data_IF_411681703900
#
_entry.id   IF_411681703900
#
_cell.length_a   1.000
_cell.length_b   1.000
_cell.length_c   1.000
_cell.angle_alpha   90.00
_cell.angle_beta   90.00
_cell.angle_gamma   90.00
#
_symmetry.space_group_name_H-M   'P 1'
#
loop_
_entity.id
_entity.type
_entity.pdbx_description
1 polymer ?
#
# COMPACT_ATOMS: atom_id res chain seq x y z
N UNK A 1 41.22 -14.65 -28.70
CA UNK A 1 40.95 -13.47 -28.46
C UNK A 1 39.91 -12.70 -29.48
N UNK A 2 38.77 -12.20 -28.90
CA UNK A 2 38.71 -11.27 -27.61
C UNK A 2 36.95 -11.41 -26.89
N UNK A 3 37.14 -11.70 -25.80
CA UNK A 3 35.86 -11.24 -25.02
C UNK A 3 35.28 -10.36 -25.05
N UNK A 4 34.20 -9.59 -25.16
CA UNK A 4 33.66 -8.45 -25.24
C UNK A 4 32.97 -8.61 -23.80
N UNK A 5 33.10 -7.42 -22.60
CA UNK A 5 33.04 -6.98 -21.90
C UNK A 5 31.54 -7.12 -21.49
N UNK A 6 30.48 -7.82 -20.89
CA UNK A 6 29.14 -7.33 -20.69
C UNK A 6 28.86 -6.12 -19.24
N UNK A 7 28.85 -4.53 -19.84
CA UNK A 7 28.43 -3.86 -19.21
C UNK A 7 26.91 -3.67 -18.88
N UNK A 8 27.01 -4.93 -17.79
CA UNK A 8 25.20 -4.41 -16.18
C UNK A 8 25.93 -3.53 -16.05
N UNK A 9 25.50 -2.07 -16.07
CA UNK A 9 25.54 -1.11 -15.23
C UNK A 9 24.12 -1.14 -14.54
N UNK A 10 24.32 -1.62 -12.65
CA UNK A 10 23.31 -1.18 -11.90
C UNK A 10 22.84 -0.09 -11.97
N UNK A 11 21.52 0.20 -12.62
CA UNK A 11 21.20 1.74 -12.43
C UNK A 11 20.69 1.95 -10.40
N UNK A 12 21.19 2.90 -10.43
CA UNK A 12 21.50 3.36 -8.75
C UNK A 12 19.64 3.22 -8.45
N UNK A 13 19.60 2.24 -7.48
CA UNK A 13 18.30 2.01 -6.81
C UNK A 13 17.87 3.41 -5.75
N UNK A 14 17.10 4.20 -6.18
CA UNK A 14 16.76 5.56 -5.36
C UNK A 14 16.19 4.85 -4.03
N UNK A 15 17.18 4.95 -3.19
CA UNK A 15 17.00 4.27 -1.76
C UNK A 15 14.91 5.05 -0.95
N UNK A 16 14.20 4.24 -1.61
CA UNK A 16 13.09 4.85 -1.14
C UNK A 16 12.85 5.04 0.60
N UNK A 17 12.68 5.93 1.59
CA UNK A 17 12.05 6.78 2.15
C UNK A 17 11.20 5.94 2.88
N UNK A 18 12.10 5.44 4.25
CA UNK A 18 11.22 5.04 5.63
C UNK A 18 10.00 5.46 5.59
N UNK A 19 8.53 5.19 5.75
CA UNK A 19 7.42 5.93 6.06
C UNK A 19 7.28 6.48 7.01
N UNK A 20 8.68 5.78 8.49
CA UNK A 20 8.56 6.96 9.17
C UNK A 20 9.10 8.38 8.92
N UNK A 21 9.94 8.64 8.06
CA UNK A 21 10.63 9.70 7.93
C UNK A 21 9.90 10.99 6.94
N UNK A 22 8.84 9.94 5.69
CA UNK A 22 7.80 10.72 5.47
C UNK A 22 7.05 11.50 6.45
N UNK A 23 6.54 10.62 7.43
CA UNK A 23 5.52 11.11 8.68
C UNK A 23 5.96 11.91 9.12
N UNK A 24 7.38 12.01 9.63
CA UNK A 24 8.36 13.32 10.17
C UNK A 24 8.40 14.38 9.41
N UNK A 25 8.42 14.08 8.24
CA UNK A 25 8.52 15.51 7.09
C UNK A 25 7.16 16.22 7.40
N UNK A 26 6.50 15.56 7.13
CA UNK A 26 5.09 15.97 7.52
C UNK A 26 4.54 17.29 8.70
N UNK A 27 4.69 15.77 9.99
CA UNK A 27 5.02 16.34 11.14
C UNK A 27 5.46 18.15 11.25
N UNK A 28 6.56 18.06 10.85
CA UNK A 28 7.15 19.22 10.98
C UNK A 28 6.81 20.60 10.40
N UNK A 29 6.30 20.05 8.88
CA UNK A 29 5.92 20.68 8.20
C UNK A 29 3.91 21.31 8.51
N UNK A 30 3.69 20.43 9.40
CA UNK A 30 2.45 21.06 9.95
C UNK A 30 2.68 22.04 10.94
N UNK A 31 3.38 21.63 12.11
CA UNK A 31 4.79 22.72 13.19
C UNK A 31 4.94 24.12 12.40
N UNK A 32 5.51 24.36 11.30
CA UNK A 32 6.18 25.25 10.07
C UNK A 32 4.45 25.93 9.84
N UNK A 33 3.49 25.51 9.39
CA UNK A 33 2.02 25.76 9.43
C UNK A 33 0.88 26.92 10.29
N UNK A 34 1.56 25.62 11.94
CA UNK A 34 1.05 26.37 12.72
C UNK A 34 1.84 28.16 13.53
N UNK A 35 3.11 28.44 13.16
CA UNK A 35 3.73 29.47 13.30
C UNK A 35 3.27 30.24 12.08
N UNK A 36 2.62 29.71 10.95
CA UNK A 36 2.49 30.60 9.90
C UNK A 36 0.96 31.54 9.91
N UNK A 37 0.24 30.22 10.44
CA UNK A 37 -1.40 30.70 11.17
C UNK A 37 -0.99 31.87 12.07
N UNK A 38 -0.35 31.41 12.87
CA UNK A 38 -0.07 32.15 14.28
C UNK A 38 -0.06 33.88 13.73
N UNK A 39 1.04 33.79 12.96
CA UNK A 39 1.54 35.19 11.86
C UNK A 39 0.32 35.97 11.06
N UNK A 40 -0.54 35.06 11.01
CA UNK A 40 -1.27 36.04 9.67
C UNK A 40 -1.96 37.07 10.73
N UNK A 41 -2.68 38.17 9.38
CA UNK A 41 -2.85 39.42 9.82
C UNK A 41 -4.05 39.88 9.09
N UNK A 42 -4.45 38.93 7.65
CA UNK A 42 -5.35 39.05 7.03
C UNK A 42 -5.93 37.56 6.93
N UNK A 43 -7.47 37.74 6.54
CA UNK A 43 -8.01 36.05 6.54
C UNK A 43 -8.20 35.60 7.62
N UNK A 44 -7.78 35.85 9.35
CA UNK A 44 -7.44 35.27 10.21
C UNK A 44 -8.75 34.18 10.46
N UNK A 45 -9.94 34.68 10.23
CA UNK A 45 -11.02 33.07 10.42
C UNK A 45 -10.49 31.96 10.23
N UNK A 46 -10.01 32.34 8.62
CA UNK A 46 -9.76 31.28 8.20
C UNK A 46 -8.64 30.78 7.89
N UNK A 47 -7.68 31.37 8.30
CA UNK A 47 -6.15 31.13 9.02
C UNK A 47 -6.61 30.03 9.81
N UNK A 48 -6.95 30.59 10.98
CA UNK A 48 -7.28 29.77 12.36
C UNK A 48 -8.08 28.92 11.87
N UNK A 49 -9.09 28.01 11.29
CA UNK A 49 -9.54 27.16 10.76
C UNK A 49 -8.31 25.93 9.92
N UNK A 50 -7.89 26.64 8.97
CA UNK A 50 -6.67 25.69 8.62
C UNK A 50 -5.92 25.13 9.56
N UNK A 51 -5.27 26.05 10.89
CA UNK A 51 -4.45 25.65 11.53
C UNK A 51 -5.48 24.69 12.48
N UNK A 52 -6.78 24.42 12.75
CA UNK A 52 -7.15 23.36 13.52
C UNK A 52 -7.09 22.10 12.68
N UNK A 53 -7.67 21.67 11.32
CA UNK A 53 -7.51 21.27 10.13
C UNK A 53 -6.10 20.29 10.40
N UNK A 54 -5.38 21.16 9.90
CA UNK A 54 -3.67 20.71 10.24
C UNK A 54 -3.35 20.02 11.29
N UNK A 55 -3.60 20.70 12.67
CA UNK A 55 -3.29 20.34 13.67
C UNK A 55 -4.03 18.49 13.90
N UNK A 56 -5.20 18.25 13.70
CA UNK A 56 -6.08 16.98 13.47
C UNK A 56 -5.65 16.24 12.65
N UNK A 57 -4.63 16.59 11.68
CA UNK A 57 -3.91 15.96 10.62
C UNK A 57 -2.83 15.65 11.26
N UNK A 58 -1.66 16.70 11.86
CA UNK A 58 -1.03 16.23 12.99
C UNK A 58 -1.12 15.64 13.52
N UNK A 59 -1.89 15.33 14.67
CA UNK A 59 -2.72 14.55 15.40
C UNK A 59 -2.34 12.81 14.86
N UNK A 60 -3.03 12.56 13.99
CA UNK A 60 -2.79 11.62 12.87
C UNK A 60 -1.85 10.71 12.48
N UNK A 61 -1.30 11.88 11.61
CA UNK A 61 0.30 11.56 11.30
C UNK A 61 0.59 10.82 12.51
N UNK A 62 1.10 11.53 13.60
CA UNK A 62 1.77 10.92 14.85
C UNK A 62 1.23 9.66 14.91
N UNK A 63 -0.10 9.10 15.06
CA UNK A 63 -0.35 7.74 15.13
C UNK A 63 0.26 6.74 14.25
N UNK A 64 -0.02 7.18 13.32
CA UNK A 64 0.20 6.32 12.10
C UNK A 64 2.15 6.49 12.08
N UNK A 65 2.78 7.35 12.75
CA UNK A 65 3.87 6.56 13.06
C UNK A 65 4.24 6.16 13.83
N UNK A 66 3.56 5.74 14.53
CA UNK A 66 3.72 4.83 16.40
C UNK A 66 2.86 3.57 15.49
N UNK A 67 2.36 3.21 14.70
CA UNK A 67 1.97 2.43 14.20
C UNK A 67 2.74 1.61 13.13
N UNK A 68 3.52 2.30 12.49
CA UNK A 68 4.64 1.85 11.61
C UNK A 68 5.84 1.50 12.35
N UNK A 69 6.10 1.63 13.82
CA UNK A 69 7.21 2.11 14.93
C UNK A 69 6.70 0.07 15.13
N UNK A 70 6.21 0.42 15.60
CA UNK A 70 5.25 -0.97 16.76
C UNK A 70 5.19 -2.27 15.61
N UNK A 71 4.43 -1.98 14.76
CA UNK A 71 4.35 -3.25 13.87
C UNK A 71 4.88 -3.92 12.64
N UNK A 72 5.67 -5.06 12.94
CA UNK A 72 7.06 -5.06 11.78
C UNK A 72 6.08 -6.85 11.64
N UNK A 73 6.41 -7.40 9.99
CA UNK A 73 6.40 -6.13 8.67
C UNK A 73 5.15 -5.00 8.87
N UNK A 74 4.93 -4.02 8.80
CA UNK A 74 4.10 -2.93 8.62
C UNK A 74 4.18 -3.33 6.97
N UNK A 75 2.55 -3.33 6.45
CA UNK A 75 1.96 -3.16 5.41
C UNK A 75 1.61 -1.58 5.00
N UNK A 76 2.88 -0.79 4.36
CA UNK A 76 2.14 0.79 3.98
C UNK A 76 2.18 1.42 3.22
N UNK A 77 1.62 0.55 2.38
CA UNK A 77 1.39 0.98 0.74
C UNK A 77 0.25 2.00 0.86
N UNK A 78 -0.92 1.42 1.80
CA UNK A 78 -2.25 2.61 1.32
C UNK A 78 -2.00 4.32 2.33
N UNK A 79 -0.75 3.97 3.41
CA UNK A 79 -0.68 4.98 4.27
C UNK A 79 0.49 5.79 3.12
N UNK A 80 1.61 5.51 2.71
CA UNK A 80 2.10 6.52 1.27
C UNK A 80 1.58 6.70 0.63
N UNK A 81 0.59 5.98 -0.12
CA UNK A 81 -0.12 7.06 -1.34
C UNK A 81 -0.94 7.80 -0.48
N UNK A 82 -1.71 7.92 0.59
CA UNK A 82 -2.48 9.07 1.58
C UNK A 82 -1.33 10.36 1.96
N UNK A 83 -0.13 9.48 2.31
CA UNK A 83 0.95 10.62 2.88
C UNK A 83 1.15 11.30 1.92
N UNK A 84 1.14 11.08 0.67
CA UNK A 84 1.82 11.62 -0.47
C UNK A 84 0.70 13.11 -1.06
N UNK A 85 -0.31 12.36 -0.72
CA UNK A 85 -1.21 13.37 -0.93
C UNK A 85 -1.43 14.32 0.37
N UNK A 86 -2.10 14.14 1.54
CA UNK A 86 -1.59 15.16 2.55
C UNK A 86 -0.35 15.61 2.70
N UNK A 87 0.61 15.64 2.15
CA UNK A 87 1.97 16.30 1.91
C UNK A 87 2.15 17.70 1.29
N UNK A 88 1.15 16.96 -0.08
CA UNK A 88 0.92 18.38 -1.19
C UNK A 88 -0.29 19.03 -0.65
N UNK A 89 -1.32 18.58 -0.15
CA UNK A 89 -2.42 19.88 0.68
C UNK A 89 -1.66 20.56 1.78
N UNK A 90 -0.70 20.12 2.45
CA UNK A 90 0.14 20.71 3.80
C UNK A 90 1.34 21.73 3.23
N UNK A 91 1.55 21.67 1.89
CA UNK A 91 2.16 22.14 1.54
C UNK A 91 1.58 24.11 0.74
N UNK A 92 0.11 23.41 0.08
CA UNK A 92 -0.81 24.26 -0.22
C UNK A 92 -0.99 25.19 0.68
N UNK A 93 -1.40 24.73 2.08
CA UNK A 93 -2.23 25.09 3.68
C UNK A 93 -0.74 26.22 3.75
N UNK A 94 0.59 25.75 3.62
CA UNK A 94 2.00 26.95 4.54
C UNK A 94 1.55 28.00 3.05
N UNK A 95 1.72 27.57 2.24
CA UNK A 95 1.81 28.78 1.00
C UNK A 95 0.54 29.37 1.33
N UNK A 96 -0.81 29.20 1.23
CA UNK A 96 -1.70 30.08 1.61
C UNK A 96 -1.57 31.08 2.85
N UNK A 97 -1.07 30.36 3.99
CA UNK A 97 -1.47 31.31 5.19
C UNK A 97 -0.03 31.44 5.32
N UNK A 98 1.28 32.03 4.38
CA UNK A 98 2.40 32.48 4.34
C UNK A 98 1.89 33.57 4.00
N UNK A 99 1.01 33.83 2.76
CA UNK A 99 0.63 35.27 1.88
C UNK A 99 -0.21 35.80 2.68
N UNK A 100 -1.03 35.32 4.06
CA UNK A 100 -1.48 36.17 4.82
C UNK A 100 -0.84 37.17 5.80
N UNK A 101 0.78 36.61 5.77
CA UNK A 101 1.58 37.57 6.54
C UNK A 101 1.34 39.51 6.19
N UNK A 102 1.88 39.72 7.22
CA UNK A 102 1.82 41.15 6.82
C UNK A 102 3.22 41.43 5.53
N UNK A 103 2.91 42.38 4.48
CA UNK A 103 3.75 42.74 3.59
C UNK A 103 4.67 43.71 3.76
N UNK A 104 5.64 44.06 3.69
CA UNK A 104 6.55 45.17 3.06
C UNK A 104 6.17 46.16 2.15
N UNK A 105 6.13 47.36 2.01
CA UNK A 105 5.44 47.92 0.83
C UNK A 105 6.19 47.80 -0.36
N UNK A 106 7.36 47.28 -0.27
CA UNK A 106 7.81 46.54 -1.84
C UNK A 106 7.12 44.96 -2.51
N UNK A 107 6.15 44.50 -1.97
CA UNK A 107 5.81 42.97 -2.43
C UNK A 107 4.24 43.19 -2.71
N UNK A 108 3.61 44.20 -2.59
CA UNK A 108 1.95 44.58 -2.49
C UNK A 108 1.54 44.30 -3.93
N UNK A 109 2.51 44.23 -4.54
CA UNK A 109 1.85 44.30 -6.14
C UNK A 109 1.10 42.82 -6.88
N UNK A 110 1.76 41.62 -6.19
CA UNK A 110 1.51 40.46 -7.12
C UNK A 110 1.13 38.97 -6.24
N UNK A 111 0.21 39.20 -5.22
CA UNK A 111 -0.91 38.08 -5.03
C UNK A 111 -1.79 38.39 -3.81
N UNK A 112 -2.96 37.88 -5.09
CA UNK A 112 -4.58 37.98 -4.37
C UNK A 112 -4.54 36.76 -3.57
N UNK A 113 -5.10 36.95 -2.68
CA UNK A 113 -5.76 35.72 -1.41
C UNK A 113 -7.41 35.81 -1.36
N UNK A 114 -8.25 35.14 -2.02
CA UNK A 114 -9.39 35.40 -2.00
C UNK A 114 -9.96 34.06 -1.05
N UNK A 115 -11.42 34.56 -0.65
CA UNK A 115 -12.06 33.30 0.28
C UNK A 115 -12.18 32.01 -0.16
N UNK A 116 -12.65 31.92 -2.07
CA UNK A 116 -12.51 31.11 -2.82
C UNK A 116 -11.28 30.16 -2.78
N UNK A 117 -9.79 30.77 -2.61
CA UNK A 117 -9.01 29.95 -1.80
C UNK A 117 -8.78 28.73 -1.08
N UNK A 118 -9.51 30.11 0.30
CA UNK A 118 -9.74 29.15 1.50
C UNK A 118 -10.57 28.09 1.80
N UNK A 119 -11.40 28.39 0.19
CA UNK A 119 -12.83 27.03 0.09
C UNK A 119 -12.33 25.80 -0.11
N UNK A 120 -11.49 26.19 -1.37
CA UNK A 120 -10.61 25.13 -1.71
C UNK A 120 -10.16 24.30 -0.83
N UNK A 121 -9.12 24.95 -0.20
CA UNK A 121 -7.96 24.35 0.57
C UNK A 121 -8.96 23.48 1.64
N UNK A 122 -9.82 24.05 2.25
CA UNK A 122 -10.89 23.73 3.58
C UNK A 122 -11.29 21.84 2.74
N UNK A 123 -12.06 22.25 1.28
CA UNK A 123 -12.00 20.64 1.07
C UNK A 123 -10.81 19.70 0.45
N UNK A 124 -9.90 20.27 0.10
CA UNK A 124 -8.45 19.47 0.49
C UNK A 124 -8.27 19.20 1.54
N UNK A 125 -8.27 19.69 2.92
CA UNK A 125 -7.92 19.00 4.42
C UNK A 125 -8.92 18.38 5.12
N UNK A 126 -10.26 18.34 4.40
CA UNK A 126 -11.11 17.65 4.48
C UNK A 126 -11.18 16.65 4.20
N UNK A 127 -10.64 16.11 3.01
CA UNK A 127 -10.53 14.86 2.04
C UNK A 127 -9.07 14.58 2.51
N UNK A 128 -8.25 15.25 3.04
CA UNK A 128 -7.59 14.53 3.57
C UNK A 128 -7.28 13.99 5.44
N UNK A 129 -8.24 14.35 5.96
CA UNK A 129 -8.57 14.17 7.06
C UNK A 129 -9.21 12.48 7.32
N UNK A 130 -10.67 12.67 6.31
CA UNK A 130 -11.06 11.74 6.11
C UNK A 130 -10.07 10.52 5.40
N UNK A 131 -9.02 10.49 4.65
CA UNK A 131 -7.85 9.37 4.19
C UNK A 131 -7.68 9.18 5.10
N UNK A 132 -7.19 9.76 6.08
CA UNK A 132 -6.00 9.83 7.07
C UNK A 132 -6.74 9.00 8.28
N UNK A 133 -8.10 8.98 8.65
CA UNK A 133 -9.04 8.47 9.53
C UNK A 133 -9.26 7.00 8.90
N UNK A 134 -9.96 7.17 7.87
CA UNK A 134 -9.72 5.68 6.67
C UNK A 134 -8.40 4.73 6.73
N UNK A 135 -7.26 5.24 6.62
CA UNK A 135 -5.87 4.45 6.93
C UNK A 135 -5.65 3.61 8.30
N UNK A 136 -6.55 4.79 8.94
CA UNK A 136 -5.92 4.03 10.68
C UNK A 136 -6.91 3.37 10.79
N UNK A 137 -8.32 2.92 10.01
CA UNK A 137 -8.95 2.59 10.42
C UNK A 137 -8.78 1.12 10.20
N UNK A 138 -8.40 0.72 9.23
CA UNK A 138 -7.71 -0.42 8.25
C UNK A 138 -6.72 -1.17 9.18
N UNK A 139 -5.79 -0.71 10.30
CA UNK A 139 -5.47 -1.39 11.26
C UNK A 139 -5.98 -1.47 12.38
N UNK A 140 -7.14 -0.94 13.04
CA UNK A 140 -7.61 -1.05 14.00
C UNK A 140 -9.09 -1.99 13.89
N UNK A 141 -8.63 -2.77 13.10
CA UNK A 141 -9.85 -3.70 12.41
C UNK A 141 -11.09 -3.37 12.31
N UNK A 142 -11.25 -1.92 12.17
CA UNK A 142 -12.28 -1.36 12.35
C UNK A 142 -12.61 -0.37 10.36
N UNK A 143 -13.85 -1.73 9.61
CA UNK A 143 -14.56 -1.12 8.65
C UNK A 143 -14.99 0.05 8.04
N UNK A 144 -13.99 0.90 7.47
CA UNK A 144 -14.51 2.18 7.16
C UNK A 144 -15.08 2.27 5.74
N UNK A 145 -15.77 3.26 5.44
CA UNK A 145 -16.37 3.64 3.97
C UNK A 145 -15.26 3.68 3.00
N UNK A 146 -15.62 3.93 1.86
CA UNK A 146 -14.79 4.62 0.96
C UNK A 146 -14.04 5.32 1.30
N UNK A 147 -12.68 5.46 1.32
CA UNK A 147 -12.15 6.71 1.47
C UNK A 147 -11.79 7.83 0.48
N UNK A 148 -12.20 9.53 0.21
CA UNK A 148 -12.19 10.32 -0.95
C UNK A 148 -11.13 10.00 -1.83
N UNK A 149 -9.52 9.33 -1.52
CA UNK A 149 -8.44 9.22 -2.45
C UNK A 149 -9.12 7.63 -3.39
N UNK A 150 -10.04 7.10 -2.97
CA UNK A 150 -10.62 5.94 -3.76
C UNK A 150 -11.66 5.88 -4.35
N UNK A 151 -12.51 6.94 -3.89
CA UNK A 151 -13.50 7.66 -4.59
C UNK A 151 -14.13 7.20 -6.14
N UNK A 152 -13.05 6.78 -7.04
CA UNK A 152 -13.03 6.91 -8.56
C UNK A 152 -12.61 5.26 -8.99
N UNK A 153 -12.06 4.71 -7.80
CA UNK A 153 -12.13 3.28 -7.78
C UNK A 153 -11.98 2.49 -6.61
N UNK A 154 -13.00 1.85 -5.81
CA UNK A 154 -13.47 1.83 -4.77
C UNK A 154 -12.71 0.35 -4.67
N UNK A 155 -12.21 -0.49 -5.90
CA UNK A 155 -11.26 -1.56 -5.48
C UNK A 155 -10.06 -1.68 -5.05
N UNK A 156 -9.64 -0.51 -5.21
CA UNK A 156 -8.16 -0.45 -4.36
C UNK A 156 -8.59 -0.08 -3.16
N UNK A 157 -9.32 0.10 -2.53
CA UNK A 157 -9.75 0.37 -1.00
C UNK A 157 -9.95 -0.82 -0.31
N UNK A 158 -10.80 -1.98 -1.46
CA UNK A 158 -10.95 -3.05 -0.70
C UNK A 158 -9.54 -3.35 -0.99
N UNK A 159 -8.76 -3.78 -2.08
CA UNK A 159 -7.63 -4.43 -2.00
C UNK A 159 -6.58 -4.51 -0.65
N UNK A 160 -6.68 -2.85 -0.57
CA UNK A 160 -5.39 -2.02 0.72
C UNK A 160 -6.54 -3.23 2.06
N UNK A 161 -7.95 -2.78 2.32
CA UNK A 161 -7.78 -3.59 3.30
C UNK A 161 -7.73 -4.96 3.54
N UNK A 162 -8.02 -5.66 2.40
CA UNK A 162 -7.97 -7.11 2.41
C UNK A 162 -6.76 -7.97 2.70
N UNK A 163 -5.53 -6.66 2.04
CA UNK A 163 -4.12 -7.45 2.36
C UNK A 163 -3.54 -6.73 3.84
N UNK A 164 -4.37 -5.69 4.37
CA UNK A 164 -4.10 -5.58 5.89
C UNK A 164 -4.68 -6.53 6.79
N UNK A 165 -5.61 -6.88 6.45
CA UNK A 165 -6.35 -8.46 7.08
C UNK A 165 -5.46 -9.50 7.19
N UNK A 166 -4.84 -9.28 5.95
CA UNK A 166 -3.93 -10.97 5.51
C UNK A 166 -2.68 -10.66 6.85
N UNK A 167 -2.53 -9.42 6.98
CA UNK A 167 -1.11 -9.12 7.79
C UNK A 167 -1.41 -9.06 9.28
N UNK A 168 -2.48 -8.43 9.69
CA UNK A 168 -2.52 -7.99 10.95
C UNK A 168 -4.02 -9.01 11.43
N UNK A 169 -4.92 -9.08 10.48
CA UNK A 169 -6.13 -10.11 11.22
C UNK A 169 -5.47 -11.19 11.94
N UNK A 170 -6.96 -11.78 12.38
CA UNK A 170 -6.94 -12.98 13.17
C UNK A 170 -7.18 -14.15 12.12
N UNK A 171 -6.83 -15.42 12.38
CA UNK A 171 -6.51 -16.27 11.43
C UNK A 171 -7.85 -16.56 10.62
N UNK A 172 -9.10 -16.18 10.94
CA UNK A 172 -10.56 -16.21 10.52
C UNK A 172 -10.90 -15.19 9.40
N UNK A 173 -9.93 -13.83 10.08
CA UNK A 173 -9.95 -12.81 9.00
C UNK A 173 -9.06 -12.95 8.13
N UNK A 174 -8.52 -13.63 8.20
CA UNK A 174 -7.12 -13.66 6.73
C UNK A 174 -7.47 -14.28 6.10
N UNK A 175 -8.34 -15.68 6.15
CA UNK A 175 -8.86 -16.37 5.34
C UNK A 175 -10.33 -16.22 4.45
N UNK A 176 -10.99 -14.96 5.00
CA UNK A 176 -11.83 -13.97 4.60
C UNK A 176 -11.39 -13.42 3.95
N UNK A 177 -10.26 -12.47 4.13
CA UNK A 177 -9.36 -11.35 3.33
C UNK A 177 -9.11 -12.33 1.87
N UNK A 178 -8.14 -13.43 2.46
CA UNK A 178 -7.72 -14.27 1.02
C UNK A 178 -8.92 -14.38 -0.05
N UNK A 179 -10.39 -15.31 0.72
CA UNK A 179 -11.13 -15.82 -0.40
C UNK A 179 -11.82 -14.17 -0.97
N UNK A 180 -11.97 -13.00 -0.61
CA UNK A 180 -12.45 -11.79 -0.85
C UNK A 180 -11.30 -11.64 -2.12
N UNK A 181 -10.17 -11.75 -2.28
CA UNK A 181 -8.83 -11.14 -2.89
C UNK A 181 -8.84 -12.44 -3.84
N UNK A 182 -9.42 -13.52 -3.78
CA UNK A 182 -9.64 -14.54 -4.49
C UNK A 182 -11.11 -14.13 -5.70
N UNK A 183 -12.01 -13.71 -4.92
CA UNK A 183 -13.02 -12.79 -5.99
C UNK A 183 -12.81 -11.99 -6.56
N UNK A 184 -12.44 -10.60 -6.12
CA UNK A 184 -11.78 -9.96 -7.07
C UNK A 184 -10.33 -10.36 -8.27
N UNK A 185 -9.81 -11.54 -7.76
CA UNK A 185 -8.75 -12.09 -8.88
C UNK A 185 -9.56 -13.07 -10.06
N UNK A 186 -10.91 -13.83 -9.50
CA UNK A 186 -11.67 -14.19 -10.82
C UNK A 186 -12.33 -13.38 -11.27
N UNK A 187 -12.48 -12.43 -11.74
CA UNK A 187 -13.06 -11.03 -11.94
C UNK A 187 -12.75 -10.79 -13.56
N UNK A 188 -11.45 -9.71 -13.37
CA UNK A 188 -10.61 -9.49 -14.46
C UNK A 188 -8.99 -9.78 -14.05
N UNK A 189 -8.27 -9.23 -15.17
CA UNK A 189 -6.88 -9.03 -15.19
C UNK A 189 -6.31 -7.67 -14.46
N UNK A 190 -7.40 -6.46 -14.67
CA UNK A 190 -7.18 -5.37 -14.01
C UNK A 190 -6.85 -5.48 -12.28
N UNK A 191 -7.75 -6.02 -11.71
CA UNK A 191 -7.93 -6.47 -10.32
C UNK A 191 -6.71 -7.55 -10.08
N UNK A 192 -6.22 -8.44 -10.50
CA UNK A 192 -5.44 -9.63 -10.59
C UNK A 192 -3.68 -8.30 -10.45
N UNK A 193 -3.83 -7.37 -11.13
CA UNK A 193 -2.78 -6.34 -11.16
C UNK A 193 -2.53 -5.96 -10.15
N UNK A 194 -3.77 -4.89 -10.15
CA UNK A 194 -4.14 -4.57 -8.52
C UNK A 194 -3.33 -5.27 -7.06
N UNK A 195 -3.77 -6.69 -7.21
CA UNK A 195 -3.71 -7.21 -5.74
C UNK A 195 -2.10 -6.84 -5.79
N UNK A 196 -1.67 -7.65 -7.20
CA UNK A 196 0.24 -8.07 -7.25
C UNK A 196 0.81 -6.67 -6.97
N UNK A 197 0.27 -5.62 -7.39
CA UNK A 197 1.06 -4.03 -7.56
C UNK A 197 1.00 -3.75 -6.23
N UNK A 198 -0.32 -3.94 -5.50
CA UNK A 198 -0.43 -3.36 -3.98
C UNK A 198 0.25 -4.79 -2.95
N UNK A 199 1.05 -5.12 -3.27
CA UNK A 199 1.81 -6.24 -2.29
C UNK A 199 1.28 -7.05 -1.69
N UNK A 200 -0.06 -8.09 -2.47
CA UNK A 200 -0.95 -9.12 -1.87
C UNK A 200 -0.12 -10.40 -1.86
N UNK A 201 0.88 -10.41 -2.71
CA UNK A 201 1.74 -12.13 -2.90
C UNK A 201 2.48 -12.34 -1.68
N UNK A 202 3.26 -11.91 -1.18
CA UNK A 202 4.01 -12.21 0.11
C UNK A 202 2.81 -13.01 1.22
N UNK A 203 1.91 -11.68 1.53
CA UNK A 203 0.97 -12.42 2.95
C UNK A 203 0.33 -13.51 2.41
N UNK A 204 -0.27 -13.57 0.99
CA UNK A 204 -0.74 -14.97 0.60
C UNK A 204 -0.47 -16.27 0.74
N UNK A 205 1.47 -15.95 0.39
CA UNK A 205 2.20 -17.17 0.15
C UNK A 205 2.80 -17.31 1.99
N UNK A 206 2.25 -16.32 2.71
CA UNK A 206 2.51 -16.58 4.34
C UNK A 206 1.70 -17.23 4.87
N UNK A 207 0.37 -17.06 4.47
CA UNK A 207 -0.87 -17.61 4.37
C UNK A 207 -0.82 -19.27 4.15
N UNK A 208 -0.23 -19.25 3.13
CA UNK A 208 -0.15 -20.79 2.03
C UNK A 208 1.07 -21.83 2.83
N UNK A 209 1.84 -20.95 3.69
CA UNK A 209 2.56 -21.56 4.78
C UNK A 209 2.28 -22.09 5.87
N UNK A 210 0.92 -21.27 6.46
CA UNK A 210 0.30 -21.70 7.77
C UNK A 210 -0.30 -23.05 7.97
N UNK A 211 0.55 -23.95 8.11
CA UNK A 211 -0.02 -26.12 8.24
C UNK A 211 -0.98 -25.62 9.37
N UNK A 212 -1.34 -24.75 10.30
CA UNK A 212 -2.61 -24.52 11.34
C UNK A 212 -3.91 -24.56 10.37
N UNK A 213 -3.94 -24.17 9.30
CA UNK A 213 -5.14 -24.02 8.57
C UNK A 213 -5.36 -24.78 6.91
N UNK A 214 -6.21 -25.78 6.80
CA UNK A 214 -6.40 -26.04 5.62
C UNK A 214 -7.02 -24.98 4.31
N UNK A 215 -8.16 -24.86 5.21
CA UNK A 215 -8.93 -23.69 4.83
C UNK A 215 -8.03 -22.36 4.22
N UNK A 216 -7.28 -21.73 5.15
CA UNK A 216 -6.14 -20.10 4.94
C UNK A 216 -5.43 -20.93 3.57
N UNK A 217 -4.70 -22.19 3.86
CA UNK A 217 -3.87 -22.60 2.83
C UNK A 217 -4.33 -22.53 0.79
N UNK A 218 -5.92 -22.93 1.01
CA UNK A 218 -6.70 -23.78 0.55
C UNK A 218 -7.01 -22.30 -0.64
N UNK A 219 -7.44 -21.48 0.77
CA UNK A 219 -7.59 -19.75 0.04
C UNK A 219 -6.72 -19.24 -0.83
N UNK A 220 -5.64 -19.12 -0.18
CA UNK A 220 -4.04 -18.54 -0.48
C UNK A 220 -3.51 -19.18 -1.75
N UNK A 221 -3.89 -20.51 -2.10
CA UNK A 221 -2.88 -20.83 -3.32
C UNK A 221 -4.22 -20.89 -4.65
N UNK A 222 -5.67 -20.79 -4.26
CA UNK A 222 -6.24 -20.40 -5.16
C UNK A 222 -6.33 -19.05 -5.49
N UNK A 223 -5.98 -18.01 -4.81
CA UNK A 223 -5.57 -16.27 -5.19
C UNK A 223 -4.54 -16.61 -5.80
N UNK A 224 -3.66 -17.42 -5.85
CA UNK A 224 -2.17 -17.49 -6.71
C UNK A 224 -2.22 -18.05 -7.94
N UNK A 225 -2.83 -19.11 -7.79
CA UNK A 225 -3.62 -19.55 -8.68
C UNK A 225 -3.83 -18.61 -9.82
N UNK A 226 -5.00 -17.74 -9.33
CA UNK A 226 -5.95 -16.91 -9.95
C UNK A 226 -4.82 -15.51 -10.83
N UNK A 227 -3.80 -15.60 -9.85
CA UNK A 227 -3.10 -14.70 -10.39
C UNK A 227 -1.90 -15.16 -11.34
N UNK A 228 -1.47 -16.22 -11.33
CA UNK A 228 -0.33 -16.49 -12.25
C UNK A 228 -0.54 -17.11 -13.95
N UNK A 229 -1.80 -16.10 -14.58
CA UNK A 229 -1.58 -15.86 -15.89
C UNK A 229 -1.11 -15.21 -16.89
N UNK A 230 -0.29 -14.39 -16.15
CA UNK A 230 1.58 -13.71 -17.14
C UNK A 230 2.49 -13.95 -16.29
N UNK A 231 3.55 -13.61 -17.23
CA UNK A 231 4.89 -14.06 -16.85
C UNK A 231 5.55 -13.10 -15.78
N UNK A 232 4.84 -12.09 -15.20
CA UNK A 232 5.40 -10.72 -14.71
C UNK A 232 4.58 -10.98 -13.77
N UNK A 233 3.31 -11.34 -13.47
CA UNK A 233 2.52 -11.81 -12.16
C UNK A 233 3.15 -12.89 -11.79
N UNK A 234 3.79 -14.31 -11.99
CA UNK A 234 4.30 -15.28 -12.06
C UNK A 234 5.58 -15.16 -11.16
N UNK A 235 6.62 -14.07 -12.17
CA UNK A 235 7.70 -13.40 -11.53
C UNK A 235 7.58 -13.26 -10.23
N UNK A 236 6.38 -12.32 -10.01
CA UNK A 236 6.36 -11.76 -8.58
C UNK A 236 5.90 -12.65 -7.63
N UNK A 237 5.54 -13.85 -7.47
CA UNK A 237 5.79 -15.19 -6.63
C UNK A 237 7.10 -15.27 -6.61
N UNK A 238 7.80 -15.78 -7.60
CA UNK A 238 8.84 -16.09 -7.59
C UNK A 238 10.16 -14.97 -6.81
N UNK A 239 9.51 -13.79 -7.04
CA UNK A 239 10.43 -12.71 -6.48
C UNK A 239 10.11 -12.49 -4.81
N UNK A 240 9.15 -12.93 -4.18
CA UNK A 240 8.34 -13.00 -2.86
C UNK A 240 9.02 -14.58 -2.68
N UNK A 241 10.08 -15.31 -3.34
CA UNK A 241 10.47 -16.43 -2.71
C UNK A 241 9.21 -17.67 -2.62
N UNK A 242 8.44 -17.54 -3.50
CA UNK A 242 7.06 -18.33 -3.46
C UNK A 242 7.74 -19.68 -4.29
N UNK A 243 8.50 -20.16 -5.07
CA UNK A 243 8.75 -21.61 -4.97
C UNK A 243 9.40 -22.43 -4.00
N UNK A 244 10.26 -21.93 -3.33
CA UNK A 244 10.38 -22.43 -1.95
C UNK A 244 9.27 -22.86 -1.41
N UNK A 245 8.51 -21.97 -0.72
CA UNK A 245 7.11 -22.40 -0.08
C UNK A 245 5.73 -23.08 -0.68
N UNK A 246 5.72 -22.73 -1.89
CA UNK A 246 4.90 -23.73 -2.54
C UNK A 246 5.41 -25.47 -2.23
N UNK A 247 6.66 -25.73 -2.71
CA UNK A 247 7.28 -26.80 -2.28
C UNK A 247 7.58 -27.42 -0.87
N UNK A 248 7.14 -26.40 0.11
CA UNK A 248 7.65 -26.73 1.46
C UNK A 248 6.27 -27.10 1.90
N UNK A 249 5.07 -26.62 1.34
CA UNK A 249 3.55 -26.86 1.14
C UNK A 249 2.88 -28.34 0.81
N UNK A 250 3.71 -28.13 -0.55
CA UNK A 250 3.21 -30.08 -0.76
C UNK A 250 3.58 -31.20 -0.18
N UNK A 251 4.75 -31.09 0.44
CA UNK A 251 5.26 -31.96 1.41
C UNK A 251 4.17 -31.86 3.60
N UNK A 252 3.73 -30.87 3.60
CA UNK A 252 3.43 -31.15 5.14
C UNK A 252 1.83 -30.53 5.00
N UNK A 253 0.87 -30.72 3.62
CA UNK A 253 -0.61 -30.25 3.70
C UNK A 253 -0.99 -31.44 3.01
N UNK A 254 -2.58 -31.34 3.19
CA UNK A 254 -3.36 -32.26 2.94
C UNK A 254 -4.00 -32.55 1.49
N UNK A 255 -4.21 -33.54 0.77
CA UNK A 255 -4.33 -34.32 -0.49
C UNK A 255 -5.04 -32.87 -1.17
N UNK A 256 -6.17 -32.27 -0.56
CA UNK A 256 -6.84 -31.32 -1.61
C UNK A 256 -5.99 -29.75 -1.57
N UNK A 257 -4.96 -29.49 -0.32
CA UNK A 257 -4.08 -28.91 -0.63
C UNK A 257 -2.75 -28.76 -1.48
N UNK A 258 -2.79 -30.02 -1.09
CA UNK A 258 -1.74 -30.41 -2.70
C UNK A 258 -2.02 -30.35 -4.13
N UNK A 259 -3.28 -30.85 -4.45
CA UNK A 259 -3.90 -30.59 -5.49
C UNK A 259 -3.68 -29.28 -6.15
N UNK A 260 -4.63 -28.65 -4.72
CA UNK A 260 -4.19 -26.53 -5.44
C UNK A 260 -2.93 -26.22 -5.72
N UNK A 261 -1.87 -26.58 -4.69
CA UNK A 261 -0.65 -26.26 -5.16
C UNK A 261 0.36 -26.72 -6.61
N UNK A 262 0.08 -27.90 -6.73
CA UNK A 262 0.50 -28.70 -7.22
C UNK A 262 -0.25 -28.13 -9.27
N UNK A 263 -1.32 -27.98 -9.31
CA UNK A 263 -2.24 -26.73 -10.26
C UNK A 263 -1.50 -25.47 -10.53
N UNK A 264 -1.13 -24.83 -8.92
CA UNK A 264 -0.42 -23.58 -9.22
C UNK A 264 0.92 -23.27 -9.44
N UNK A 265 1.75 -24.82 -9.36
CA UNK A 265 2.72 -24.93 -10.02
C UNK A 265 2.56 -25.16 -11.73
N UNK A 266 1.46 -26.33 -11.94
CA UNK A 266 1.13 -26.15 -13.30
C UNK A 266 0.97 -25.21 -14.52
N UNK A 267 0.15 -23.69 -13.74
CA UNK A 267 -0.28 -22.83 -14.10
C UNK A 267 0.95 -21.26 -14.16
N UNK A 268 2.05 -21.60 -13.19
CA UNK A 268 2.97 -20.76 -12.96
C UNK A 268 4.38 -21.36 -14.53
N UNK A 269 3.90 -22.59 -14.70
CA UNK A 269 5.45 -23.14 -15.74
C UNK A 269 4.60 -22.58 -17.31
N UNK A 270 3.56 -22.91 -17.30
CA UNK A 270 2.67 -22.63 -18.64
C UNK A 270 2.82 -20.73 -18.82
N UNK A 271 3.26 -20.20 -18.43
CA UNK A 271 3.55 -18.91 -17.77
C UNK A 271 4.83 -18.00 -17.55
N UNK A 272 6.22 -18.92 -17.06
CA UNK A 272 7.32 -18.35 -16.64
C UNK A 272 8.34 -19.67 -16.77
N UNK A 273 9.13 -19.67 -17.97
CA UNK A 273 10.68 -20.57 -18.17
C UNK A 273 11.26 -20.73 -17.17
N UNK A 274 11.27 -19.75 -15.73
CA UNK A 274 12.36 -19.43 -14.93
C UNK A 274 11.41 -20.77 -13.89
N UNK A 275 10.14 -20.52 -13.82
CA UNK A 275 9.17 -21.58 -12.90
C UNK A 275 9.32 -22.60 -13.34
N UNK A 276 9.83 -22.98 -15.04
CA UNK A 276 9.97 -24.50 -15.30
C UNK A 276 11.82 -25.00 -15.17
N UNK A 277 12.35 -24.35 -15.26
CA UNK A 277 13.74 -24.56 -14.37
C UNK A 277 14.19 -24.49 -13.31
N UNK A 278 13.28 -24.08 -12.30
CA UNK A 278 12.84 -23.69 -10.72
C UNK A 278 12.43 -25.51 -10.16
N UNK A 279 11.69 -25.49 -11.78
CA UNK A 279 10.05 -26.52 -10.81
C UNK A 279 11.03 -27.98 -11.43
N UNK A 280 12.24 -27.68 -12.14
CA UNK A 280 12.92 -28.86 -11.94
C UNK A 280 12.76 -30.12 -11.13
N UNK A 281 12.86 -29.47 -10.45
CA UNK A 281 13.25 -30.65 -8.89
C UNK A 281 11.69 -30.99 -8.47
N UNK A 282 10.63 -30.06 -9.24
CA UNK A 282 9.17 -30.59 -9.17
C UNK A 282 8.83 -32.08 -10.26
N UNK A 283 9.01 -31.77 -11.14
CA UNK A 283 8.94 -32.37 -12.66
C UNK A 283 9.81 -34.09 -11.45
N UNK A 284 11.07 -33.69 -10.93
CA UNK A 284 11.30 -35.40 -10.61
C UNK A 284 10.75 -36.19 -9.82
N UNK A 285 10.03 -35.20 -9.09
CA UNK A 285 8.53 -35.85 -8.07
C UNK A 285 7.03 -36.23 -8.55
N UNK A 286 7.22 -35.73 -9.69
CA UNK A 286 6.39 -36.60 -11.17
C UNK A 286 6.58 -37.71 -11.86
N UNK A 287 8.25 -38.24 -12.08
CA UNK A 287 8.51 -38.94 -12.00
C UNK A 287 7.71 -40.43 -11.40
N UNK A 288 7.22 -40.32 -9.97
CA UNK A 288 7.41 -41.39 -9.09
C UNK A 288 6.28 -41.44 -8.06
N UNK A 289 4.76 -40.49 -8.86
CA UNK A 289 3.54 -41.17 -8.15
C UNK A 289 2.82 -42.25 -9.30
#
# INVERSE_FOLDING_TARGET
>A
MAAKPSSTAVAPTIEEKRIVEILSDQILLSDQIAVAVNNSHSFKPECSKVGKQVNRLCQMLRSAARLAISSTPFYDRPLRRIAAEVSLNLEKSLTLARKCRPRSVLFRLFTIVSTADFDKLFRLLDSSIADMKWVLSIYDASNGGIPPIAIKDPILSWVWSFIASLHNGQLRDKIEAAGMLLYLAKDNDRNKQMIVDEGGVLPLLKLLKDNSSPDGQFAASSTLFHLSNSEERVQAIIDDLGIPIIIETINNSSMKVQIGVCNLIAKMAEHCPLAREDSSIVYSYYIYI
#
